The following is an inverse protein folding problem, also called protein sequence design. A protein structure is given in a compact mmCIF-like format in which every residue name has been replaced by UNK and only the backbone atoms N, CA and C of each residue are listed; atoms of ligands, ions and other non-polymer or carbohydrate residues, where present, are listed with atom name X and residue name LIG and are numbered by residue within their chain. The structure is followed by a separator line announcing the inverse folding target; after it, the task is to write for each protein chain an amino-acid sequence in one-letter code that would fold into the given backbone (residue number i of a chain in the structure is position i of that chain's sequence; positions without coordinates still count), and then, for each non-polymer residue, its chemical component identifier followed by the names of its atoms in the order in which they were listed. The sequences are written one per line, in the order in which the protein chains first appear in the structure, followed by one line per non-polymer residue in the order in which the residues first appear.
data_IF_931831315437
#
_entry.id   IF_931831315437
#
_cell.length_a   1.000
_cell.length_b   1.000
_cell.length_c   1.000
_cell.angle_alpha   90.00
_cell.angle_beta   90.00
_cell.angle_gamma   90.00
#
_symmetry.space_group_name_H-M   'P 1'
#
loop_
_entity.id
_entity.type
_entity.pdbx_description
1 polymer ?
#
# COMPACT_ATOMS: atom_id res chain seq x y z
N UNK A 1 29.48 -6.44 17.82
CA UNK A 1 29.53 -8.15 16.99
C UNK A 1 28.09 -8.13 16.48
N UNK A 2 28.10 -7.83 14.50
CA UNK A 2 27.55 -8.28 13.69
C UNK A 2 26.18 -9.89 13.74
N UNK A 3 25.38 -10.02 13.83
CA UNK A 3 24.10 -10.66 14.16
C UNK A 3 23.73 -10.63 12.15
N UNK A 4 24.26 -11.74 11.72
CA UNK A 4 24.17 -12.17 9.94
C UNK A 4 22.27 -12.25 9.90
N UNK A 5 21.68 -12.66 10.98
CA UNK A 5 19.85 -12.56 10.69
C UNK A 5 19.61 -11.01 10.89
N UNK A 6 19.84 -10.34 11.73
CA UNK A 6 19.42 -8.78 11.73
C UNK A 6 20.24 -8.12 10.45
N UNK A 7 21.46 -8.15 10.13
CA UNK A 7 21.82 -8.05 9.08
C UNK A 7 20.91 -7.95 7.44
N UNK A 8 20.68 -9.35 7.66
CA UNK A 8 19.87 -9.64 6.40
C UNK A 8 18.39 -8.58 6.27
N UNK A 9 18.04 -8.88 7.90
CA UNK A 9 16.99 -8.57 7.91
C UNK A 9 16.63 -6.74 7.68
N UNK A 10 17.98 -6.30 7.74
CA UNK A 10 17.56 -4.85 7.41
C UNK A 10 18.08 -4.43 6.25
N UNK A 11 18.86 -5.26 5.26
CA UNK A 11 19.45 -5.56 3.63
C UNK A 11 17.55 -5.97 3.21
N UNK A 12 16.89 -6.73 3.81
CA UNK A 12 15.52 -6.84 2.89
C UNK A 12 14.76 -5.23 3.08
N UNK A 13 14.52 -4.96 4.31
CA UNK A 13 13.87 -3.75 4.39
C UNK A 13 14.16 -2.51 3.88
N UNK A 14 15.58 -2.71 2.91
CA UNK A 14 15.95 -1.45 2.44
C UNK A 14 15.02 -2.17 1.20
N UNK A 15 15.62 -3.05 0.69
CA UNK A 15 14.85 -3.32 -0.50
C UNK A 15 13.59 -3.15 -1.06
N UNK A 16 12.62 -3.73 -0.02
CA UNK A 16 11.53 -3.36 0.33
C UNK A 16 11.16 -2.08 -0.24
N UNK A 17 11.77 -0.77 1.03
CA UNK A 17 11.69 0.26 0.75
C UNK A 17 12.18 0.93 -0.54
N UNK A 18 12.92 0.74 -1.02
CA UNK A 18 13.48 1.13 -2.44
C UNK A 18 12.47 0.95 -3.62
N UNK A 19 11.56 0.07 -2.91
CA UNK A 19 10.64 -0.57 -4.21
C UNK A 19 9.25 0.74 -4.32
N UNK A 20 9.36 0.99 -2.92
CA UNK A 20 8.17 1.87 -2.61
C UNK A 20 7.49 3.06 -3.66
N UNK A 21 8.36 3.35 -4.84
CA UNK A 21 8.17 4.25 -5.33
C UNK A 21 6.80 3.26 -6.37
N UNK A 22 7.52 2.15 -6.67
CA UNK A 22 6.94 0.93 -7.71
C UNK A 22 5.58 0.43 -7.21
N UNK A 23 5.65 0.83 -6.27
CA UNK A 23 4.26 -0.18 -5.38
C UNK A 23 3.38 1.03 -5.11
N UNK A 24 3.65 2.29 -5.04
CA UNK A 24 2.61 3.26 -4.81
C UNK A 24 2.11 3.51 -6.65
N UNK A 25 2.97 3.31 -7.53
CA UNK A 25 3.02 3.66 -8.73
C UNK A 25 1.93 2.83 -9.25
N UNK A 26 1.82 1.62 -8.65
CA UNK A 26 0.88 0.53 -8.81
C UNK A 26 -0.55 0.38 -8.42
N UNK A 27 -0.69 1.42 -7.21
CA UNK A 27 -1.94 1.25 -6.87
C UNK A 27 -2.48 2.69 -7.06
N UNK A 28 -1.94 3.57 -7.91
CA UNK A 28 -1.98 4.62 -8.24
C UNK A 28 -2.89 4.36 -10.23
N UNK A 29 -2.11 3.37 -10.44
CA UNK A 29 -2.82 2.64 -11.74
C UNK A 29 -3.85 2.03 -11.33
N UNK A 30 -4.26 1.24 -10.15
CA UNK A 30 -5.34 0.59 -10.02
C UNK A 30 -6.73 1.30 -9.70
N UNK A 31 -6.01 2.50 -9.00
CA UNK A 31 -6.92 3.43 -8.49
C UNK A 31 -7.59 4.23 -9.88
N UNK A 32 -7.03 4.62 -11.34
CA UNK A 32 -7.42 4.73 -12.16
C UNK A 32 -8.49 4.18 -13.03
N UNK A 33 -7.91 2.51 -12.92
CA UNK A 33 -8.76 1.41 -13.17
C UNK A 33 -9.94 1.80 -12.96
N UNK A 34 -10.05 1.54 -11.50
CA UNK A 34 -10.93 1.70 -10.84
C UNK A 34 -12.16 2.50 -11.33
N UNK A 35 -11.57 4.04 -11.50
CA UNK A 35 -12.31 5.53 -11.53
C UNK A 35 -12.79 5.26 -13.10
N UNK A 36 -11.97 4.80 -14.23
CA UNK A 36 -12.50 4.36 -15.33
C UNK A 36 -13.88 3.07 -15.45
N UNK A 37 -14.05 2.33 -14.23
CA UNK A 37 -14.93 1.08 -14.27
C UNK A 37 -14.71 0.49 -15.41
N UNK A 38 -12.96 -0.06 -15.16
CA UNK A 38 -12.50 -1.01 -16.26
C UNK A 38 -12.68 -2.40 -15.14
N UNK A 39 -13.27 -3.58 -15.43
CA UNK A 39 -13.48 -4.79 -15.24
C UNK A 39 -12.58 -5.19 -14.27
N UNK A 40 -13.05 -5.51 -13.07
CA UNK A 40 -11.89 -6.57 -12.27
C UNK A 40 -11.03 -5.50 -11.60
N UNK A 41 -11.06 -3.97 -11.94
CA UNK A 41 -10.68 -2.64 -11.00
C UNK A 41 -10.11 -2.87 -9.63
N UNK A 42 -11.90 -3.50 -8.96
CA UNK A 42 -12.33 -3.27 -7.56
C UNK A 42 -11.10 -4.44 -7.34
N UNK A 43 -11.24 -5.51 -7.54
CA UNK A 43 -10.77 -6.80 -7.34
C UNK A 43 -9.23 -6.68 -7.25
N UNK A 44 -8.38 -6.08 -8.18
CA UNK A 44 -7.31 -6.26 -8.43
C UNK A 44 -6.60 -5.02 -7.26
N UNK A 45 -7.57 -4.44 -7.16
CA UNK A 45 -6.64 -2.98 -6.38
C UNK A 45 -6.93 -3.44 -4.92
N UNK A 46 -8.20 -4.40 -4.36
CA UNK A 46 -7.98 -4.97 -3.19
C UNK A 46 -7.02 -5.43 -2.63
N UNK A 47 -6.61 -6.25 -3.77
CA UNK A 47 -5.33 -7.80 -4.03
C UNK A 47 -4.44 -6.69 -3.59
N UNK A 48 -3.85 -6.04 -3.98
CA UNK A 48 -2.54 -5.16 -3.99
C UNK A 48 -2.73 -4.22 -2.42
N UNK A 49 -3.97 -4.19 -2.01
CA UNK A 49 -3.74 -3.28 -0.75
C UNK A 49 -3.94 -4.74 0.28
N UNK A 50 -4.37 -5.78 0.03
CA UNK A 50 -3.71 -6.99 1.06
C UNK A 50 -2.72 -7.48 1.25
N UNK A 51 -2.13 -7.43 0.02
CA UNK A 51 -0.51 -7.62 0.06
C UNK A 51 0.37 -6.69 1.01
N UNK A 52 -0.12 -5.15 0.26
CA UNK A 52 0.56 -3.93 1.19
C UNK A 52 0.53 -3.97 2.45
N UNK A 53 -0.75 -4.57 2.84
CA UNK A 53 -0.96 -4.83 4.46
C UNK A 53 -0.21 -5.60 5.32
N UNK A 54 -0.29 -6.36 4.47
CA UNK A 54 0.70 -7.75 4.98
C UNK A 54 2.10 -7.68 4.89
N UNK A 55 2.79 -7.04 3.44
CA UNK A 55 4.39 -7.20 3.46
C UNK A 55 4.74 -5.71 4.57
N UNK A 56 3.64 -4.62 4.26
CA UNK A 56 4.22 -3.57 5.20
C UNK A 56 4.41 -3.78 6.89
N UNK A 57 3.35 -4.74 7.51
CA UNK A 57 3.79 -5.07 8.57
C UNK A 57 5.29 -5.54 9.00
N UNK A 58 5.41 -6.31 8.38
CA UNK A 58 6.40 -7.34 7.65
C UNK A 58 8.07 -7.27 8.00
N UNK A 59 7.91 -5.82 7.31
CA UNK A 59 9.12 -5.12 6.64
C UNK A 59 8.95 -3.71 7.56
N UNK A 60 8.42 -3.39 8.72
CA UNK A 60 8.50 -2.58 9.52
C UNK A 60 7.74 -1.79 9.37
N UNK A 61 6.44 -1.08 8.70
CA UNK A 61 6.00 0.28 8.15
C UNK A 61 4.73 0.02 8.77
N UNK A 62 4.22 -0.03 10.17
CA UNK A 62 2.79 -0.12 10.42
C UNK A 62 1.99 0.82 9.81
N UNK A 63 2.28 1.98 9.56
CA UNK A 63 1.18 2.91 8.86
C UNK A 63 0.96 2.53 7.82
N UNK A 64 1.88 2.05 6.93
CA UNK A 64 1.68 1.96 5.42
C UNK A 64 0.32 0.35 5.68
N UNK A 65 0.74 -0.70 6.92
CA UNK A 65 0.23 -1.67 6.65
C UNK A 65 -1.41 -1.32 7.21
N UNK A 66 -1.44 -0.53 8.16
CA UNK A 66 -2.96 0.48 8.72
C UNK A 66 -3.45 0.84 7.65
N UNK A 67 -3.07 1.58 7.07
CA UNK A 67 -3.74 2.23 5.81
C UNK A 67 -4.19 1.64 4.89
N UNK A 68 -3.29 0.93 4.39
CA UNK A 68 -3.57 -0.38 3.46
C UNK A 68 -4.75 -1.10 3.95
N UNK A 69 -4.94 -1.57 5.06
CA UNK A 69 -6.08 -2.15 5.79
C UNK A 69 -7.03 -1.74 5.41
N UNK A 70 -7.26 -0.48 6.22
CA UNK A 70 -8.79 0.07 6.13
C UNK A 70 -9.00 0.20 4.23
N UNK A 71 -7.81 0.57 3.80
CA UNK A 71 -8.20 0.94 2.10
C UNK A 71 -9.17 -0.70 1.77
N UNK A 72 -8.58 -1.12 2.13
CA UNK A 72 -9.08 -2.82 1.62
C UNK A 72 -10.54 -3.23 2.06
N UNK A 73 -10.71 -2.95 2.99
CA UNK A 73 -12.21 -2.68 4.26
C UNK A 73 -12.90 -1.88 3.68
N UNK A 74 -12.09 -0.61 2.56
CA UNK A 74 -13.84 0.03 2.28
C UNK A 74 -13.81 -0.42 0.81
N UNK A 75 -12.99 -0.97 0.20
CA UNK A 75 -13.27 -1.54 -0.91
C UNK A 75 -14.13 -2.95 -0.92
N UNK A 76 -13.95 -3.48 0.21
CA UNK A 76 -14.53 -4.23 0.31
C UNK A 76 -16.41 -4.73 0.56
N UNK A 77 -16.36 -3.10 1.33
CA UNK A 77 -17.74 -3.17 1.69
C UNK A 77 -18.39 -1.47 0.94
N UNK A 78 -17.78 -1.56 -0.09
CA UNK A 78 -18.56 -0.27 -0.77
C UNK A 78 -18.84 -0.62 -2.02
N UNK A 79 -20.57 -0.64 -2.77
CA UNK A 79 -20.55 -1.03 -3.54
C UNK A 79 -20.81 -0.11 -4.56
N UNK A 80 -20.57 1.62 -4.04
CA UNK A 80 -20.92 2.57 -5.23
C UNK A 80 -19.53 3.62 -5.31
N UNK A 81 -18.97 3.46 -6.46
CA UNK A 81 -17.49 4.15 -6.54
C UNK A 81 -17.84 5.82 -6.94
N UNK A 82 -18.08 6.57 -5.85
CA UNK A 82 -18.43 8.03 -5.95
C UNK A 82 -17.21 8.93 -5.87
N UNK A 83 -17.51 9.83 -6.80
CA UNK A 83 -15.75 10.80 -6.69
C UNK A 83 -15.47 10.97 -5.25
N UNK A 84 -16.46 11.20 -3.88
CA UNK A 84 -15.85 11.13 -2.88
C UNK A 84 -15.13 10.11 -2.05
N UNK A 85 -15.90 8.75 -2.97
CA UNK A 85 -15.41 7.48 -2.66
C UNK A 85 -13.91 7.48 -2.88
N UNK A 86 -13.48 7.63 -4.06
CA UNK A 86 -12.23 7.92 -4.92
C UNK A 86 -11.25 8.44 -4.36
N UNK A 87 -12.08 9.55 -3.78
CA UNK A 87 -11.16 11.22 -3.33
C UNK A 87 -10.38 10.07 -2.00
N UNK A 88 -11.34 9.38 -1.20
CA UNK A 88 -11.26 8.62 0.30
C UNK A 88 -9.56 7.57 0.15
N UNK A 89 -10.00 6.66 -1.30
CA UNK A 89 -8.86 6.00 -1.81
C UNK A 89 -7.34 6.56 -2.21
N UNK A 90 -7.62 7.79 -2.79
CA UNK A 90 -6.44 8.82 -2.95
C UNK A 90 -5.90 9.16 -2.03
N UNK A 91 -6.62 9.72 -0.96
CA UNK A 91 -6.43 10.52 -0.18
C UNK A 91 -5.22 9.00 0.69
N UNK A 92 -5.76 8.30 0.81
CA UNK A 92 -4.92 7.07 1.47
C UNK A 92 -4.09 6.53 1.12
N UNK A 93 -3.47 6.54 -0.59
CA UNK A 93 -2.83 6.17 -1.26
C UNK A 93 -1.55 7.30 -1.18
N UNK A 94 -2.09 8.24 -1.05
CA UNK A 94 -0.96 9.83 -0.59
C UNK A 94 -0.16 9.46 1.02
N UNK A 95 -1.33 9.02 2.22
CA UNK A 95 -0.74 8.52 3.26
C UNK A 95 0.30 7.42 3.42
N UNK A 96 -0.23 6.58 2.25
CA UNK A 96 1.11 5.53 2.14
C UNK A 96 2.39 5.84 1.14
N UNK A 97 2.51 6.33 0.96
CA UNK A 97 3.31 7.34 0.18
C UNK A 97 4.30 7.85 0.91
N UNK A 98 3.46 8.79 2.00
CA UNK A 98 4.11 9.52 2.94
C UNK A 98 4.43 8.79 4.27
N UNK A 99 3.85 7.66 4.24
CA UNK A 99 4.42 6.83 5.12
C UNK A 99 5.49 6.17 4.95
N UNK A 100 6.18 5.74 3.43
CA UNK A 100 7.38 5.30 3.05
C UNK A 100 8.60 6.13 3.06
N UNK A 101 7.97 7.55 2.67
CA UNK A 101 8.98 8.49 3.02
C UNK A 101 9.57 8.85 4.56
N UNK A 102 8.43 8.74 5.13
CA UNK A 102 8.97 9.16 6.54
C UNK A 102 9.34 8.03 7.38
N UNK A 103 8.94 6.72 7.41
CA UNK A 103 8.71 5.44 7.50
C UNK A 103 10.09 4.25 7.85
N UNK A 104 11.26 5.65 6.53
CA UNK A 104 12.41 4.46 5.94
C UNK A 104 12.83 3.91 7.29
N UNK A 105 13.72 2.57 7.27
CA UNK A 105 14.86 2.36 7.68
C UNK A 105 15.94 2.94 8.32
N UNK A 106 15.91 2.69 9.44
CA UNK A 106 16.92 3.39 10.44
C UNK A 106 18.55 2.80 10.17
#
# INVERSE_FOLDING_TARGET
MNDPVAEALRELRREYHAEAPARVAELERGLAALAAGEDGAETGLTVLFHRLAGSGGAYGFPQVSATARELERLLRSEPHWTPARLAEVQAGIQEIADAFRTGGPA
#
